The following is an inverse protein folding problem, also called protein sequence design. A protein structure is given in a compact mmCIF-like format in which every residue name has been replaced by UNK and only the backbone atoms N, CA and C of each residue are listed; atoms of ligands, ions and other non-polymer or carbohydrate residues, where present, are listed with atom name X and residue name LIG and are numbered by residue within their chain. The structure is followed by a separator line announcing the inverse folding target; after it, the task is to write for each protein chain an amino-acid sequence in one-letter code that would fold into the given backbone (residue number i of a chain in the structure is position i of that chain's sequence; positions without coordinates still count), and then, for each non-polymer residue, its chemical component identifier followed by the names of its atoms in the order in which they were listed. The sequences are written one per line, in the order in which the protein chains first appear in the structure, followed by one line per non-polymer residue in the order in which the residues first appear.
data_IF_258676279288
#
_entry.id   IF_258676279288
#
_cell.length_a   1.000
_cell.length_b   1.000
_cell.length_c   1.000
_cell.angle_alpha   90.00
_cell.angle_beta   90.00
_cell.angle_gamma   90.00
#
_symmetry.space_group_name_H-M   'P 1'
#
loop_
_entity.id
_entity.type
_entity.pdbx_description
1 polymer ?
#
# COMPACT_ATOMS: atom_id res chain seq x y z
N UNK A 1 76.32 -5.52 -16.80
CA UNK A 1 75.88 -5.51 -15.24
C UNK A 1 76.54 -3.85 -14.55
N UNK A 2 75.46 -3.65 -14.51
CA UNK A 2 74.90 -2.62 -13.46
C UNK A 2 73.86 -2.05 -13.46
N UNK A 3 72.47 -1.80 -13.25
CA UNK A 3 71.00 -1.66 -12.92
C UNK A 3 70.95 -0.64 -12.46
N UNK A 4 69.98 -0.04 -12.44
CA UNK A 4 69.39 1.31 -11.53
C UNK A 4 70.61 2.57 -11.58
N UNK A 5 69.50 3.37 -12.12
CA UNK A 5 68.50 4.72 -11.54
C UNK A 5 68.01 5.66 -12.70
N UNK A 6 66.90 5.35 -12.89
CA UNK A 6 66.10 6.77 -13.21
C UNK A 6 64.50 5.96 -13.25
N UNK A 7 63.64 5.67 -12.04
CA UNK A 7 62.18 5.30 -11.65
C UNK A 7 61.92 5.79 -11.14
N UNK A 8 62.00 6.62 -9.68
CA UNK A 8 61.53 7.24 -8.50
C UNK A 8 60.90 8.77 -8.41
N UNK A 9 61.31 9.26 -9.85
CA UNK A 9 61.05 10.89 -9.84
C UNK A 9 59.34 10.88 -9.91
N UNK A 10 59.41 10.36 -11.09
CA UNK A 10 57.50 10.10 -11.89
C UNK A 10 56.68 9.85 -11.35
N UNK A 11 57.02 9.09 -10.32
CA UNK A 11 55.80 8.19 -9.49
C UNK A 11 55.84 9.00 -7.86
N UNK A 12 56.54 10.37 -7.52
CA UNK A 12 55.88 10.93 -6.28
C UNK A 12 54.92 12.09 -7.59
N UNK A 13 55.34 12.46 -8.22
CA UNK A 13 54.64 13.34 -8.95
C UNK A 13 52.96 12.96 -9.24
N UNK A 14 52.91 12.11 -9.28
CA UNK A 14 51.35 10.96 -9.64
C UNK A 14 51.25 10.98 -8.56
N UNK A 15 51.48 10.39 -7.27
CA UNK A 15 51.32 10.57 -6.15
C UNK A 15 50.20 11.58 -5.45
N UNK A 16 51.29 12.50 -5.64
CA UNK A 16 50.34 13.90 -5.13
C UNK A 16 49.24 14.14 -5.94
N UNK A 17 49.24 14.41 -7.24
CA UNK A 17 48.65 14.33 -8.03
C UNK A 17 47.15 13.47 -8.18
N UNK A 18 47.50 12.09 -8.06
CA UNK A 18 46.15 11.28 -7.38
C UNK A 18 45.59 11.87 -5.82
N UNK A 19 46.31 12.35 -4.72
CA UNK A 19 45.98 12.56 -3.78
C UNK A 19 45.46 13.70 -3.49
N UNK A 20 45.57 14.88 -4.67
CA UNK A 20 44.82 16.22 -4.86
C UNK A 20 43.28 15.71 -5.52
N UNK A 21 43.35 15.04 -6.63
CA UNK A 21 42.36 14.41 -7.16
C UNK A 21 41.13 13.53 -6.24
N UNK A 22 41.78 12.83 -4.84
CA UNK A 22 40.86 12.15 -4.24
C UNK A 22 41.02 13.07 -2.61
N UNK A 23 41.48 14.34 -2.55
CA UNK A 23 40.68 15.62 -1.59
C UNK A 23 39.69 16.24 -2.25
N UNK A 24 39.83 16.58 -3.33
CA UNK A 24 38.71 17.40 -3.73
C UNK A 24 37.94 16.28 -4.35
N UNK A 25 37.68 15.30 -4.01
CA UNK A 25 36.67 14.35 -4.42
C UNK A 25 35.77 14.04 -3.22
N UNK A 26 36.90 13.68 -1.98
CA UNK A 26 36.67 13.96 -0.88
C UNK A 26 35.32 15.50 -0.52
N UNK A 27 35.97 16.78 -1.00
CA UNK A 27 35.68 17.57 -0.31
C UNK A 27 33.81 17.79 -1.25
N UNK A 28 34.21 17.40 -2.47
CA UNK A 28 32.67 17.29 -3.44
C UNK A 28 31.87 16.26 -2.54
N UNK A 29 32.05 14.82 -1.89
CA UNK A 29 31.23 13.82 -1.06
C UNK A 29 30.73 14.90 0.35
N UNK A 30 31.51 15.26 0.64
CA UNK A 30 31.23 15.99 2.09
C UNK A 30 30.21 17.23 1.66
N UNK A 31 30.39 18.21 0.46
CA UNK A 31 29.74 18.26 -0.01
C UNK A 31 28.00 18.11 -0.53
N UNK A 32 27.90 16.62 -0.34
CA UNK A 32 26.76 16.17 -0.94
C UNK A 32 26.64 15.15 0.10
N UNK A 33 27.32 14.93 1.50
CA UNK A 33 26.91 14.31 2.62
C UNK A 33 25.97 15.05 3.51
N UNK A 34 24.77 16.52 3.29
CA UNK A 34 24.04 16.73 3.75
C UNK A 34 23.01 16.11 4.81
N UNK A 35 23.22 14.52 4.33
CA UNK A 35 22.48 13.27 4.96
C UNK A 35 22.76 12.62 5.90
N UNK A 36 24.53 12.79 6.02
CA UNK A 36 25.29 12.27 6.84
C UNK A 36 24.78 13.25 8.83
N UNK A 37 24.51 14.60 8.68
CA UNK A 37 23.97 15.21 9.66
C UNK A 37 23.08 14.33 10.58
N UNK A 38 21.94 13.14 9.87
CA UNK A 38 20.94 13.17 10.57
C UNK A 38 21.41 11.46 11.23
N UNK A 39 22.21 10.87 10.90
CA UNK A 39 22.82 9.40 11.22
C UNK A 39 23.65 9.64 12.57
N UNK A 40 24.23 10.87 12.74
CA UNK A 40 25.51 11.28 13.47
C UNK A 40 24.83 12.06 14.98
N UNK A 41 23.05 12.13 14.68
CA UNK A 41 22.48 12.50 15.92
C UNK A 41 21.81 11.20 16.51
N UNK A 42 21.80 10.02 15.74
CA UNK A 42 21.02 9.06 16.32
C UNK A 42 21.82 8.38 16.83
N UNK A 43 23.52 8.10 16.88
CA UNK A 43 24.18 7.63 17.94
C UNK A 43 24.55 8.24 19.08
N UNK A 44 24.34 9.61 19.83
CA UNK A 44 25.29 10.69 20.58
C UNK A 44 23.58 10.81 21.18
N UNK A 45 22.62 9.76 21.24
CA UNK A 45 21.45 9.69 22.13
C UNK A 45 21.74 8.82 23.24
N UNK A 46 22.47 8.98 24.66
CA UNK A 46 22.38 7.97 25.78
C UNK A 46 21.07 7.25 25.72
N UNK A 47 20.84 6.19 25.68
CA UNK A 47 19.04 5.79 26.48
C UNK A 47 17.97 4.66 25.90
N UNK A 48 18.66 4.98 24.23
CA UNK A 48 16.91 4.48 24.04
C UNK A 48 17.11 4.33 22.71
N UNK A 49 17.95 2.94 22.05
CA UNK A 49 16.86 2.13 21.17
C UNK A 49 17.68 0.63 21.72
N UNK A 50 16.34 -0.54 21.96
CA UNK A 50 16.91 -1.84 21.81
C UNK A 50 17.98 -2.42 20.85
N UNK A 51 18.70 -3.25 21.57
CA UNK A 51 19.75 -3.96 20.78
C UNK A 51 19.72 -4.41 19.11
N UNK A 52 18.51 -5.03 19.52
CA UNK A 52 17.27 -5.68 18.36
C UNK A 52 17.24 -4.86 17.18
N UNK A 53 16.66 -3.65 17.21
CA UNK A 53 15.64 -2.74 16.40
C UNK A 53 17.16 -1.86 15.98
N UNK A 54 18.52 -1.77 16.14
CA UNK A 54 19.79 -1.31 15.79
C UNK A 54 20.23 -2.06 15.05
N UNK A 55 20.48 -3.59 15.67
CA UNK A 55 20.60 -4.65 14.09
C UNK A 55 19.57 -4.30 13.07
N UNK A 56 18.17 -4.56 13.32
CA UNK A 56 17.57 -4.21 12.42
C UNK A 56 18.13 -2.48 11.02
N UNK A 57 17.85 -1.74 11.74
CA UNK A 57 18.05 -0.41 10.85
C UNK A 57 19.56 -0.63 10.07
N UNK A 58 20.79 -1.66 10.85
CA UNK A 58 21.79 -1.90 9.94
C UNK A 58 22.11 -2.80 9.32
N UNK A 59 21.14 -3.85 9.24
CA UNK A 59 21.05 -4.94 7.95
C UNK A 59 19.69 -3.88 7.52
N UNK A 60 19.03 -3.40 7.36
CA UNK A 60 18.28 -2.21 6.01
C UNK A 60 19.49 -1.51 5.12
N UNK A 61 19.97 -0.67 6.50
CA UNK A 61 20.80 0.26 5.80
C UNK A 61 22.09 -0.51 4.74
N UNK A 62 22.83 -1.96 5.35
CA UNK A 62 23.58 -2.69 4.49
C UNK A 62 22.90 -2.90 2.78
N UNK A 63 22.03 -3.46 3.19
CA UNK A 63 20.64 -4.16 1.83
C UNK A 63 20.31 -3.01 0.91
N UNK A 64 20.15 -1.51 1.93
CA UNK A 64 19.84 -0.63 0.68
C UNK A 64 21.39 -0.25 -0.17
N UNK A 65 22.71 -0.26 0.67
CA UNK A 65 23.87 0.26 0.08
C UNK A 65 24.19 -1.28 -0.72
N UNK A 66 24.00 -1.92 -0.59
CA UNK A 66 23.96 -2.98 -1.37
C UNK A 66 23.47 -2.68 -3.40
N UNK A 67 22.49 -3.02 -3.10
CA UNK A 67 21.23 -2.44 -4.04
C UNK A 67 21.54 -1.16 -4.66
N UNK A 68 22.30 -0.30 -3.90
CA UNK A 68 22.71 1.45 -4.12
C UNK A 68 23.76 1.17 -4.99
N UNK A 69 24.67 0.27 -4.71
CA UNK A 69 25.90 0.04 -5.39
C UNK A 69 25.80 -0.74 -6.57
N UNK A 70 25.10 -1.54 -6.70
CA UNK A 70 24.52 -2.43 -7.86
C UNK A 70 23.80 -1.73 -9.06
N UNK A 71 23.43 -1.11 -8.26
CA UNK A 71 22.63 0.06 -9.84
C UNK A 71 23.58 0.51 -10.48
N UNK A 72 24.56 1.46 -9.35
CA UNK A 72 25.49 2.24 -10.41
C UNK A 72 26.52 1.53 -11.02
N UNK A 73 26.61 0.17 -10.96
CA UNK A 73 27.44 -0.81 -11.83
C UNK A 73 26.95 -0.91 -12.50
N UNK A 74 25.75 -1.19 -12.80
CA UNK A 74 24.59 -1.40 -13.85
C UNK A 74 24.72 0.03 -15.20
N UNK A 75 24.63 1.29 -14.31
CA UNK A 75 24.63 2.44 -14.92
C UNK A 75 26.13 2.64 -15.47
N UNK A 76 26.91 2.01 -14.92
CA UNK A 76 28.52 2.01 -15.71
C UNK A 76 28.59 1.16 -16.67
N UNK A 77 28.29 -0.40 -16.85
CA UNK A 77 28.05 -1.01 -17.88
C UNK A 77 27.18 -0.50 -19.08
N UNK A 78 25.75 0.01 -18.71
CA UNK A 78 25.29 0.68 -19.86
C UNK A 78 26.19 1.97 -20.69
N UNK A 79 26.76 2.72 -19.84
CA UNK A 79 26.79 3.86 -20.17
C UNK A 79 28.71 2.85 -21.27
N UNK A 80 29.47 2.36 -20.50
CA UNK A 80 30.63 1.33 -21.37
C UNK A 80 30.08 1.40 -22.60
N UNK A 81 28.73 0.35 -22.55
CA UNK A 81 28.16 -0.48 -24.02
C UNK A 81 27.85 1.04 -24.94
N UNK A 82 27.26 1.92 -24.72
CA UNK A 82 26.91 3.34 -25.31
C UNK A 82 28.49 3.82 -25.78
N UNK A 83 29.22 3.96 -24.94
CA UNK A 83 30.05 4.59 -25.48
C UNK A 83 30.86 3.52 -26.66
N UNK A 84 31.04 1.95 -26.24
CA UNK A 84 31.70 1.76 -27.67
C UNK A 84 31.08 1.74 -28.57
N UNK A 85 29.59 1.40 -28.60
CA UNK A 85 29.12 1.99 -30.04
C UNK A 85 29.30 2.97 -30.69
N UNK A 86 29.13 4.36 -29.87
CA UNK A 86 29.88 5.35 -30.29
C UNK A 86 31.29 5.77 -30.98
N UNK A 87 32.00 4.52 -30.41
CA UNK A 87 33.35 4.48 -31.20
C UNK A 87 33.69 3.94 -32.32
N UNK A 88 32.65 3.20 -32.51
CA UNK A 88 32.67 2.12 -33.60
C UNK A 88 31.99 3.35 -34.77
N UNK A 89 30.81 3.62 -34.43
CA UNK A 89 30.40 5.33 -35.42
C UNK A 89 30.97 6.25 -36.03
N UNK A 90 32.30 6.45 -35.76
CA UNK A 90 33.36 8.12 -36.28
C UNK A 90 34.90 7.42 -36.64
N UNK A 91 35.11 6.00 -37.29
CA UNK A 91 35.85 5.56 -38.22
C UNK A 91 35.76 5.07 -38.86
N UNK A 92 35.34 5.53 -39.95
CA UNK A 92 35.45 5.37 -41.80
C UNK A 92 34.55 5.84 -42.41
N UNK A 93 34.99 7.31 -42.48
CA UNK A 93 34.16 7.91 -44.12
C UNK A 93 34.98 7.29 -45.30
N UNK A 94 34.10 6.83 -45.92
CA UNK A 94 34.68 6.30 -47.77
C UNK A 94 33.75 6.17 -48.69
N UNK A 95 33.41 6.90 -49.26
CA UNK A 95 32.55 6.52 -50.61
C UNK A 95 31.90 5.01 -50.62
N UNK A 96 30.51 4.85 -50.85
CA UNK A 96 29.82 3.98 -51.56
C UNK A 96 28.89 3.79 -50.99
N UNK A 97 27.73 3.59 -52.08
CA UNK A 97 26.38 3.21 -52.23
C UNK A 97 25.42 3.23 -51.51
N UNK A 98 24.60 4.00 -50.85
CA UNK A 98 23.20 3.91 -50.50
C UNK A 98 22.56 2.98 -51.08
N UNK A 99 22.07 1.82 -50.49
CA UNK A 99 21.23 0.99 -51.14
C UNK A 99 19.87 1.68 -50.87
N UNK A 100 19.19 1.84 -51.97
CA UNK A 100 17.77 2.57 -52.47
C UNK A 100 16.80 0.83 -51.85
N UNK A 101 16.65 0.56 -50.88
CA UNK A 101 15.72 0.02 -50.50
C UNK A 101 15.39 -0.37 -49.25
N UNK A 102 15.10 0.78 -48.21
CA UNK A 102 14.68 0.47 -46.90
C UNK A 102 13.17 0.76 -46.65
N UNK A 103 12.79 1.27 -47.88
CA UNK A 103 11.36 1.27 -47.96
C UNK A 103 10.78 -0.43 -48.11
N UNK A 104 10.23 -0.95 -47.32
CA UNK A 104 9.23 -1.90 -47.38
C UNK A 104 9.26 -2.58 -45.88
N UNK A 105 8.04 -2.82 -45.39
CA UNK A 105 7.00 -3.56 -44.83
C UNK A 105 8.08 -4.26 -43.56
N UNK A 106 7.82 -4.12 -42.32
CA UNK A 106 7.98 -3.96 -40.77
C UNK A 106 6.63 -4.60 -40.96
N UNK A 107 6.08 -5.76 -41.91
CA UNK A 107 4.60 -6.37 -41.43
C UNK A 107 4.70 -6.64 -40.03
N UNK A 108 3.30 -6.19 -39.44
CA UNK A 108 3.20 -6.45 -37.75
C UNK A 108 3.39 -8.21 -37.72
N UNK A 109 3.96 -8.45 -37.18
CA UNK A 109 4.11 -9.84 -36.97
C UNK A 109 3.07 -11.03 -37.51
N UNK A 110 3.23 -11.55 -37.75
CA UNK A 110 1.97 -12.91 -38.50
C UNK A 110 1.19 -13.20 -37.08
N UNK A 111 0.40 -13.75 -37.39
CA UNK A 111 -1.10 -13.85 -36.73
C UNK A 111 -0.66 -14.94 -35.46
N UNK A 112 0.47 -16.27 -35.99
CA UNK A 112 1.15 -16.85 -35.07
C UNK A 112 2.24 -16.38 -34.08
N UNK A 113 2.68 -15.67 -34.61
CA UNK A 113 3.94 -15.04 -33.54
C UNK A 113 3.28 -14.02 -32.74
N UNK A 114 2.16 -13.15 -32.88
CA UNK A 114 1.12 -12.36 -31.73
C UNK A 114 0.55 -13.63 -31.29
N UNK A 115 -0.19 -14.78 -31.42
CA UNK A 115 -0.78 -15.58 -31.23
C UNK A 115 0.64 -16.66 -30.14
N UNK A 116 1.43 -16.79 -30.53
CA UNK A 116 2.23 -16.96 -29.48
C UNK A 116 2.88 -16.36 -28.42
N UNK A 117 2.85 -14.63 -28.54
CA UNK A 117 3.51 -13.84 -27.44
C UNK A 117 1.82 -13.62 -26.42
N UNK A 118 0.92 -13.62 -27.21
CA UNK A 118 -0.04 -12.92 -26.31
C UNK A 118 -0.49 -14.80 -25.34
N UNK A 119 -0.81 -15.62 -26.12
CA UNK A 119 -0.57 -17.05 -25.51
C UNK A 119 0.12 -17.31 -24.31
N UNK A 120 1.27 -16.69 -24.26
CA UNK A 120 2.35 -17.01 -23.21
C UNK A 120 1.87 -16.15 -22.10
N UNK A 121 0.88 -14.96 -22.44
CA UNK A 121 0.55 -14.09 -21.03
C UNK A 121 0.23 -14.96 -20.11
N UNK A 122 0.90 -15.85 -19.49
CA UNK A 122 0.70 -16.01 -18.29
C UNK A 122 0.01 -15.39 -17.11
N UNK A 123 -1.21 -15.76 -17.05
CA UNK A 123 -2.74 -15.11 -16.80
C UNK A 123 -2.67 -14.09 -16.44
N UNK A 124 -3.72 -13.52 -17.82
CA UNK A 124 -4.34 -11.96 -17.15
C UNK A 124 -4.72 -11.90 -15.69
N UNK A 125 -3.99 -11.81 -14.99
CA UNK A 125 -3.45 -11.76 -13.64
C UNK A 125 -4.75 -11.31 -12.85
N UNK A 126 -5.73 -12.02 -12.81
CA UNK A 126 -7.16 -11.38 -11.73
C UNK A 126 -6.26 -11.15 -10.28
N UNK A 127 -6.50 -9.66 -9.79
CA UNK A 127 -6.35 -9.04 -9.26
C UNK A 127 -7.03 -9.86 -7.89
N UNK A 128 -6.46 -10.41 -6.59
CA UNK A 128 -6.59 -11.05 -5.32
C UNK A 128 -7.23 -9.85 -4.15
N UNK A 129 -7.12 -8.50 -4.78
CA UNK A 129 -7.29 -7.38 -3.81
C UNK A 129 -7.63 -6.21 -4.62
N UNK A 130 -7.91 -5.46 -3.32
CA UNK A 130 -8.12 -4.00 -3.58
C UNK A 130 -6.96 -2.71 -3.35
N UNK A 131 -6.79 -2.00 -4.44
CA UNK A 131 -5.69 -1.30 -4.05
C UNK A 131 -5.88 0.17 -4.05
N UNK A 132 -5.02 0.94 -3.02
CA UNK A 132 -5.49 2.75 -2.97
C UNK A 132 -4.76 3.41 -4.21
N UNK A 133 -3.58 2.68 -4.91
CA UNK A 133 -3.09 3.13 -5.98
C UNK A 133 -3.13 2.79 -6.99
N UNK A 134 -3.51 3.37 -8.23
CA UNK A 134 -3.58 2.69 -9.63
C UNK A 134 -3.87 3.29 -10.75
N UNK A 135 -3.62 3.17 -11.81
CA UNK A 135 -3.91 3.78 -13.20
C UNK A 135 -4.95 3.56 -14.16
N UNK A 136 -5.73 3.78 -13.99
CA UNK A 136 -7.19 3.87 -15.56
C UNK A 136 -6.89 4.30 -16.12
N UNK A 137 -6.82 2.98 -17.43
CA UNK A 137 -6.36 3.39 -18.61
C UNK A 137 -7.40 3.02 -19.81
N UNK A 138 -7.81 3.61 -20.79
CA UNK A 138 -8.44 3.91 -21.99
C UNK A 138 -7.86 3.94 -23.53
N UNK A 139 -8.29 3.10 -24.23
CA UNK A 139 -7.92 3.59 -25.62
C UNK A 139 -9.05 3.70 -26.88
N UNK A 140 -8.59 4.78 -27.62
CA UNK A 140 -9.24 4.58 -29.09
C UNK A 140 -8.45 4.16 -29.65
N UNK A 141 -9.24 3.30 -31.25
CA UNK A 141 -8.85 1.82 -31.69
C UNK A 141 -9.54 2.40 -32.92
N UNK A 142 -8.55 1.62 -34.45
CA UNK A 142 -8.92 2.07 -36.00
C UNK A 142 -9.99 0.81 -36.26
N UNK A 143 -10.79 -0.06 -34.96
CA UNK A 143 -11.15 -1.33 -35.15
C UNK A 143 -10.85 -2.37 -33.87
N UNK A 144 -11.10 -3.44 -33.75
CA UNK A 144 -11.39 -4.33 -32.31
C UNK A 144 -9.57 -5.44 -32.61
N UNK A 145 -9.35 -5.63 -33.45
CA UNK A 145 -7.91 -6.11 -33.61
C UNK A 145 -6.88 -5.68 -33.71
N UNK A 146 -6.00 -6.11 -32.86
CA UNK A 146 -4.51 -5.52 -32.98
C UNK A 146 -3.76 -5.78 -33.69
N UNK A 147 -4.08 -7.04 -34.27
CA UNK A 147 -3.08 -7.72 -35.56
C UNK A 147 -3.32 -6.43 -36.93
N UNK A 148 -4.28 -6.18 -37.00
CA UNK A 148 -4.74 -5.40 -38.31
C UNK A 148 -4.94 -4.03 -37.95
N UNK A 149 -5.93 -3.63 -37.00
CA UNK A 149 -6.46 -2.40 -36.07
C UNK A 149 -4.93 -1.48 -35.37
N UNK A 150 -4.70 -0.69 -35.25
CA UNK A 150 -4.09 0.75 -34.82
C UNK A 150 -4.59 1.54 -33.29
N UNK A 151 -4.14 1.77 -32.85
CA UNK A 151 -4.13 2.56 -31.43
C UNK A 151 -4.43 4.06 -31.85
N UNK A 152 -5.38 4.48 -31.70
CA UNK A 152 -5.39 6.36 -32.01
C UNK A 152 -5.48 7.43 -30.89
N UNK A 153 -5.44 7.06 -29.74
CA UNK A 153 -5.96 7.62 -28.86
C UNK A 153 -4.98 6.54 -27.54
N UNK A 154 -4.17 7.10 -26.82
CA UNK A 154 -4.22 6.94 -25.01
C UNK A 154 -4.64 7.26 -24.17
N UNK A 155 -5.70 7.34 -23.31
CA UNK A 155 -5.65 7.83 -21.93
C UNK A 155 -5.97 7.57 -20.83
N UNK A 156 -4.99 7.91 -20.04
CA UNK A 156 -5.11 7.47 -18.66
C UNK A 156 -5.00 8.21 -17.30
N UNK A 157 -5.77 7.87 -16.52
CA UNK A 157 -5.89 8.89 -14.64
C UNK A 157 -5.15 7.87 -13.67
N UNK A 158 -4.47 8.36 -13.17
CA UNK A 158 -3.16 7.93 -11.81
C UNK A 158 -3.86 8.50 -10.94
N UNK A 159 -4.63 7.37 -9.82
CA UNK A 159 -5.14 7.25 -8.80
C UNK A 159 -4.18 7.54 -7.46
N UNK A 160 -3.96 8.35 -6.40
CA UNK A 160 -3.24 8.21 -5.48
C UNK A 160 -4.18 8.28 -4.01
N UNK A 161 -4.59 7.24 -3.20
CA UNK A 161 -5.37 7.44 -2.24
C UNK A 161 -6.56 8.17 -2.18
N UNK A 162 -7.38 7.32 -3.56
CA UNK A 162 -8.71 7.77 -4.37
C UNK A 162 -8.66 9.22 -5.10
N UNK A 163 -7.57 9.98 -5.05
CA UNK A 163 -7.70 11.32 -5.60
C UNK A 163 -7.02 11.03 -6.93
N UNK A 164 -7.27 11.91 -8.07
CA UNK A 164 -6.89 11.96 -9.20
C UNK A 164 -5.24 12.80 -9.00
N UNK A 165 -4.16 12.21 -8.77
CA UNK A 165 -2.98 12.81 -9.14
C UNK A 165 -2.43 13.70 -10.15
N UNK A 166 -2.74 12.78 -11.14
CA UNK A 166 -1.92 12.85 -12.83
C UNK A 166 -2.43 12.66 -13.80
N UNK A 167 -2.75 12.91 -15.13
CA UNK A 167 -3.32 12.42 -16.37
C UNK A 167 -2.31 12.40 -17.20
N UNK A 168 -2.62 11.15 -18.25
CA UNK A 168 -2.06 11.60 -19.64
C UNK A 168 -2.91 11.02 -20.70
N UNK A 169 -2.87 12.06 -21.79
CA UNK A 169 -3.53 12.07 -22.59
C UNK A 169 -2.90 12.33 -23.88
N UNK A 170 -2.86 11.16 -25.60
CA UNK A 170 -2.22 11.52 -26.41
C UNK A 170 -2.86 10.86 -27.13
N UNK A 171 -3.12 11.60 -28.37
CA UNK A 171 -3.64 11.17 -29.85
C UNK A 171 -2.46 10.52 -30.44
N UNK A 172 -2.40 9.65 -31.70
CA UNK A 172 -1.55 8.47 -32.29
C UNK A 172 -1.93 8.58 -33.49
N UNK A 173 -0.88 9.03 -34.21
CA UNK A 173 -1.05 8.65 -35.48
C UNK A 173 -0.78 7.28 -36.26
N UNK A 174 -2.00 6.77 -36.24
CA UNK A 174 -1.91 5.20 -37.17
C UNK A 174 -1.26 4.99 -38.56
N UNK A 175 -0.40 5.88 -38.84
CA UNK A 175 -0.28 5.90 -40.66
C UNK A 175 -1.04 5.25 -41.55
N UNK A 176 -2.20 5.00 -41.22
CA UNK A 176 -3.50 4.79 -41.82
C UNK A 176 -4.43 5.55 -42.08
N UNK A 177 -5.28 5.58 -42.95
CA UNK A 177 -6.66 6.00 -43.23
C UNK A 177 -7.89 5.68 -42.01
N UNK A 178 -8.15 6.69 -41.35
CA UNK A 178 -8.97 6.09 -40.81
C UNK A 178 -10.48 6.30 -40.96
N UNK A 179 -10.99 5.38 -41.45
CA UNK A 179 -12.67 5.32 -41.94
C UNK A 179 -13.73 6.07 -41.10
N UNK A 180 -14.46 6.33 -42.17
CA UNK A 180 -15.54 7.66 -41.69
C UNK A 180 -16.21 6.69 -40.45
N UNK A 181 -17.07 5.25 -40.64
CA UNK A 181 -17.59 4.50 -39.94
C UNK A 181 -17.27 4.91 -38.17
N UNK A 182 -15.15 4.61 -38.26
CA UNK A 182 -14.71 4.65 -36.81
C UNK A 182 -14.63 6.27 -36.44
N UNK A 183 -14.28 7.10 -37.15
CA UNK A 183 -14.26 8.40 -37.04
C UNK A 183 -15.94 8.74 -36.00
N UNK A 184 -17.08 8.17 -36.50
CA UNK A 184 -18.29 8.53 -36.24
C UNK A 184 -18.43 7.82 -35.01
N UNK A 185 -17.75 6.64 -34.55
CA UNK A 185 -17.69 6.13 -33.09
C UNK A 185 -16.90 7.30 -31.52
N UNK A 186 -15.73 7.35 -32.37
CA UNK A 186 -14.63 7.75 -31.18
C UNK A 186 -14.56 9.26 -31.56
N UNK A 187 -14.89 9.85 -32.44
CA UNK A 187 -15.15 11.28 -33.22
C UNK A 187 -13.82 11.80 -33.34
N UNK A 188 -12.25 11.06 -33.86
CA UNK A 188 -11.03 11.40 -34.14
C UNK A 188 -11.20 11.08 -35.76
N UNK A 189 -10.69 12.01 -36.47
CA UNK A 189 -10.63 12.13 -37.86
C UNK A 189 -9.07 12.18 -38.30
N UNK A 190 -9.03 12.00 -39.58
CA UNK A 190 -7.61 12.09 -39.74
C UNK A 190 -6.56 13.31 -39.83
N UNK A 191 -7.19 14.34 -39.64
CA UNK A 191 -6.98 15.39 -39.65
C UNK A 191 -6.37 15.74 -38.26
N UNK A 192 -7.05 15.47 -37.22
CA UNK A 192 -6.70 15.64 -35.93
C UNK A 192 -4.96 14.46 -35.53
N UNK A 193 -4.72 13.53 -36.07
CA UNK A 193 -3.84 12.57 -35.94
C UNK A 193 -2.55 12.51 -36.95
N UNK A 194 -2.66 13.56 -38.11
CA UNK A 194 -1.75 13.23 -39.17
C UNK A 194 -0.59 13.82 -38.61
N UNK A 195 -0.30 14.95 -37.63
CA UNK A 195 0.94 15.28 -37.19
C UNK A 195 1.22 15.08 -36.23
N UNK A 196 0.34 13.79 -35.21
CA UNK A 196 0.66 13.36 -34.20
C UNK A 196 1.64 12.29 -34.37
N UNK A 197 2.36 12.09 -32.91
CA UNK A 197 3.61 11.33 -33.05
C UNK A 197 2.91 9.53 -33.18
N UNK A 198 3.83 9.08 -33.69
CA UNK A 198 3.23 7.32 -33.68
C UNK A 198 3.71 6.90 -32.53
N UNK A 199 2.96 5.47 -32.46
CA UNK A 199 2.78 4.72 -31.24
C UNK A 199 3.55 4.38 -30.51
N UNK A 200 5.06 4.27 -31.11
CA UNK A 200 6.48 3.28 -30.86
C UNK A 200 7.46 4.47 -29.98
N UNK A 201 6.62 5.86 -30.59
CA UNK A 201 7.25 7.02 -29.65
C UNK A 201 6.52 7.33 -28.62
N UNK A 202 5.12 7.00 -28.61
CA UNK A 202 4.30 7.21 -27.62
C UNK A 202 4.44 6.42 -25.95
N UNK A 203 4.42 4.96 -26.43
CA UNK A 203 4.80 3.72 -25.87
C UNK A 203 5.89 3.97 -24.52
N UNK A 204 6.75 4.75 -25.10
CA UNK A 204 8.15 4.69 -23.61
C UNK A 204 7.28 5.72 -22.46
N UNK A 205 7.19 6.93 -23.31
CA UNK A 205 6.67 7.61 -22.23
C UNK A 205 5.47 7.16 -21.28
N UNK A 206 4.27 6.56 -21.96
CA UNK A 206 3.30 5.70 -21.59
C UNK A 206 3.63 4.76 -20.36
N UNK A 207 5.11 4.43 -20.68
CA UNK A 207 4.95 3.21 -19.77
C UNK A 207 5.77 3.76 -18.34
N UNK A 208 6.16 4.84 -18.44
CA UNK A 208 6.91 5.68 -17.36
C UNK A 208 6.10 6.01 -16.52
N UNK A 209 4.83 6.71 -17.38
CA UNK A 209 3.58 7.41 -16.44
C UNK A 209 3.12 6.08 -15.48
N UNK A 210 2.76 4.82 -16.03
CA UNK A 210 2.40 3.91 -15.44
C UNK A 210 3.01 3.35 -14.31
N UNK A 211 4.04 3.16 -14.50
CA UNK A 211 5.65 2.89 -14.02
C UNK A 211 5.03 1.05 -13.49
N UNK A 212 4.89 0.39 -12.21
CA UNK A 212 4.24 -0.85 -11.50
C UNK A 212 2.86 -0.58 -10.86
N UNK A 213 2.08 -0.04 -11.12
CA UNK A 213 0.85 0.33 -10.66
C UNK A 213 -0.17 -0.66 -11.25
N UNK A 214 -0.93 -1.28 -10.66
CA UNK A 214 -2.35 -1.67 -11.08
C UNK A 214 -2.87 -1.07 -12.14
N UNK A 215 -3.20 -1.31 -13.26
CA UNK A 215 -4.12 -1.34 -14.50
C UNK A 215 -5.62 -1.22 -14.34
N UNK A 216 -6.37 -0.23 -14.27
CA UNK A 216 -7.93 -0.83 -14.16
C UNK A 216 -8.17 -0.41 -15.47
N UNK A 217 -9.06 -1.18 -16.30
CA UNK A 217 -9.89 -0.57 -17.28
C UNK A 217 -11.16 -1.77 -17.46
N UNK A 218 -12.33 -0.62 -18.57
CA UNK A 218 -12.86 -1.19 -18.97
C UNK A 218 -13.35 -2.15 -19.43
N UNK A 219 -13.77 -3.48 -19.59
CA UNK A 219 -13.38 -4.44 -20.40
C UNK A 219 -11.47 -4.37 -20.98
N UNK A 220 -10.73 -4.52 -19.33
CA UNK A 220 -9.71 -4.33 -19.34
C UNK A 220 -8.84 -5.43 -20.37
N UNK A 221 -9.32 -6.80 -21.20
CA UNK A 221 -8.88 -7.77 -22.12
C UNK A 221 -8.72 -6.63 -23.47
N UNK A 222 -9.88 -6.29 -23.70
CA UNK A 222 -9.63 -5.02 -25.06
C UNK A 222 -8.21 -4.12 -24.81
N UNK A 223 -8.24 -3.34 -23.91
CA UNK A 223 -7.31 -2.20 -23.97
C UNK A 223 -5.38 -2.88 -24.05
N UNK A 224 -5.65 -4.36 -22.67
CA UNK A 224 -4.46 -4.91 -22.32
C UNK A 224 -4.05 -6.03 -24.10
N UNK A 225 -4.74 -6.19 -24.77
CA UNK A 225 -4.28 -7.32 -25.84
C UNK A 225 -3.68 -5.76 -26.85
N UNK A 226 -4.10 -5.07 -27.01
CA UNK A 226 -3.30 -3.63 -27.79
C UNK A 226 -2.66 -3.32 -27.05
N UNK A 227 -2.24 -3.14 -26.20
CA UNK A 227 -0.99 -2.36 -25.70
C UNK A 227 0.19 -3.86 -25.76
N UNK A 228 -0.07 -4.88 -25.21
CA UNK A 228 1.03 -6.17 -25.51
C UNK A 228 1.63 -6.26 -26.79
N UNK A 229 0.46 -5.96 -28.08
CA UNK A 229 0.81 -6.12 -29.28
C UNK A 229 2.10 -4.81 -29.87
N UNK A 230 1.64 -3.90 -29.53
CA UNK A 230 2.45 -3.08 -29.63
C UNK A 230 3.99 -3.02 -29.07
N UNK A 231 3.84 -2.78 -27.76
CA UNK A 231 4.92 -3.19 -26.72
C UNK A 231 5.62 -4.26 -27.20
N UNK A 232 5.30 -5.55 -27.73
CA UNK A 232 6.49 -6.32 -28.42
C UNK A 232 7.20 -6.00 -29.51
N UNK A 233 6.72 -5.01 -30.18
CA UNK A 233 7.37 -4.62 -31.35
C UNK A 233 8.68 -3.59 -30.86
N UNK A 234 8.28 -2.93 -29.62
CA UNK A 234 10.20 -3.08 -29.03
C UNK A 234 10.26 -3.70 -27.77
N UNK A 235 9.74 -5.08 -27.30
CA UNK A 235 11.06 -5.94 -27.13
C UNK A 235 10.37 -5.99 -25.46
N UNK A 236 9.17 -4.95 -25.18
CA UNK A 236 8.63 -4.59 -24.03
C UNK A 236 7.04 -5.34 -23.65
N UNK A 237 6.63 -5.56 -22.28
CA UNK A 237 5.60 -5.95 -22.19
C UNK A 237 5.11 -5.17 -20.99
N UNK A 238 3.75 -5.56 -20.50
CA UNK A 238 3.52 -5.14 -19.27
C UNK A 238 3.54 -6.18 -18.18
N UNK A 239 3.65 -5.64 -17.51
CA UNK A 239 4.11 -6.45 -16.05
C UNK A 239 2.99 -5.88 -14.99
N UNK A 240 2.44 -4.94 -14.85
CA UNK A 240 1.16 -4.62 -13.70
C UNK A 240 -0.18 -5.08 -13.81
N UNK A 241 -0.25 -5.18 -12.28
CA UNK A 241 -1.63 -5.97 -12.26
C UNK A 241 -2.53 -5.27 -13.10
N UNK A 242 -3.96 -6.57 -13.58
CA UNK A 242 -5.51 -5.86 -14.22
C UNK A 242 -5.92 -6.43 -13.44
N UNK A 243 -6.88 -5.05 -13.61
CA UNK A 243 -8.21 -4.94 -12.82
C UNK A 243 -9.54 -4.65 -13.97
N UNK A 244 -10.61 -5.68 -14.38
CA UNK A 244 -11.88 -5.04 -15.26
C UNK A 244 -12.66 -4.82 -14.35
N UNK A 245 -13.25 -3.68 -14.71
CA UNK A 245 -13.80 -3.07 -14.51
C UNK A 245 -15.79 -3.44 -14.94
N UNK A 246 -15.76 -4.03 -16.08
CA UNK A 246 -16.99 -4.47 -16.28
C UNK A 246 -17.59 -5.96 -15.69
N UNK A 247 -16.85 -6.89 -15.29
CA UNK A 247 -17.68 -7.59 -14.45
C UNK A 247 -17.68 -7.45 -13.00
N UNK A 248 -17.06 -6.27 -12.32
CA UNK A 248 -17.39 -5.06 -11.83
C UNK A 248 -18.67 -4.73 -10.86
N UNK A 249 -18.64 -4.12 -12.66
CA UNK A 249 -19.90 -3.38 -12.82
C UNK A 249 -20.82 -3.83 -13.06
N UNK A 250 -21.30 -5.51 -13.72
CA UNK A 250 -22.23 -5.88 -13.56
C UNK A 250 -22.34 -6.61 -11.99
N UNK A 251 -21.73 -6.98 -11.06
CA UNK A 251 -22.03 -7.00 -9.71
C UNK A 251 -22.36 -5.97 -8.76
N UNK A 252 -22.15 -4.61 -9.39
CA UNK A 252 -22.60 -3.26 -8.47
C UNK A 252 -24.29 -2.73 -9.14
N UNK A 253 -24.19 -2.76 -10.52
CA UNK A 253 -25.45 -1.97 -11.39
C UNK A 253 -26.42 -3.47 -11.46
N UNK A 254 -26.78 -4.37 -11.39
CA UNK A 254 -27.12 -5.00 -12.09
C UNK A 254 -28.68 -5.21 -12.28
N UNK A 255 -29.21 -3.92 -12.19
CA UNK A 255 -30.32 -3.11 -12.54
C UNK A 255 -30.58 -2.09 -14.03
N UNK A 256 -29.20 -1.92 -14.68
CA UNK A 256 -28.93 -1.23 -16.02
C UNK A 256 -29.11 -2.34 -17.07
N UNK A 257 -29.74 -1.68 -18.17
CA UNK A 257 -29.78 -2.37 -19.29
C UNK A 257 -28.75 -3.15 -20.04
N UNK A 258 -27.57 -2.25 -19.49
CA UNK A 258 -26.03 -2.76 -20.19
C UNK A 258 -25.16 -2.07 -19.55
N UNK A 259 -23.70 -2.69 -19.15
CA UNK A 259 -22.93 -2.37 -18.78
C UNK A 259 -22.26 -1.21 -19.59
N UNK A 260 -21.94 -0.79 -20.57
CA UNK A 260 -21.55 0.06 -21.49
C UNK A 260 -20.95 1.27 -20.75
N UNK A 261 -19.42 2.39 -21.04
CA UNK A 261 -19.25 3.26 -19.90
C UNK A 261 -20.68 4.28 -19.98
N UNK A 262 -21.35 4.71 -21.00
CA UNK A 262 -22.05 5.17 -21.58
C UNK A 262 -23.20 5.81 -21.04
N UNK A 263 -23.94 4.13 -20.41
CA UNK A 263 -24.79 3.84 -19.48
C UNK A 263 -24.91 3.99 -18.37
N UNK A 264 -23.45 3.46 -18.02
CA UNK A 264 -23.10 3.35 -16.21
C UNK A 264 -22.88 5.03 -16.34
N UNK A 265 -22.04 5.75 -17.03
CA UNK A 265 -21.96 7.41 -17.06
C UNK A 265 -23.81 8.04 -16.65
N UNK A 266 -24.55 7.57 -17.54
CA UNK A 266 -25.95 8.22 -17.28
C UNK A 266 -26.71 7.59 -16.21
N UNK A 267 -26.57 6.31 -15.66
CA UNK A 267 -26.62 5.84 -14.33
C UNK A 267 -26.37 6.58 -13.36
N UNK A 268 -24.92 6.80 -12.93
CA UNK A 268 -24.27 7.32 -11.95
C UNK A 268 -24.40 8.85 -12.17
N UNK A 269 -25.27 9.46 -12.62
CA UNK A 269 -25.23 11.10 -13.04
C UNK A 269 -24.10 11.55 -13.13
N UNK A 270 -23.22 11.37 -13.76
CA UNK A 270 -21.59 11.52 -13.98
C UNK A 270 -21.97 13.00 -15.12
N UNK A 271 -21.91 14.15 -14.70
CA UNK A 271 -21.63 15.02 -15.90
C UNK A 271 -20.24 15.61 -16.12
N UNK A 272 -20.08 14.68 -17.04
CA UNK A 272 -18.42 15.38 -17.72
C UNK A 272 -18.68 16.14 -19.52
N UNK A 273 -18.72 16.97 -19.35
CA UNK A 273 -18.91 17.33 -20.40
C UNK A 273 -17.95 17.11 -21.55
N UNK A 274 -18.04 16.10 -22.67
CA UNK A 274 -17.28 15.89 -23.49
C UNK A 274 -17.13 14.06 -23.49
N UNK A 275 -18.16 13.31 -23.55
CA UNK A 275 -18.37 12.25 -23.23
C UNK A 275 -17.45 10.65 -24.53
N UNK A 276 -16.79 11.75 -25.88
CA UNK A 276 -16.17 10.94 -26.50
C UNK A 276 -15.11 10.76 -26.54
N UNK A 277 -14.75 11.17 -25.56
CA UNK A 277 -12.59 10.84 -25.52
C UNK A 277 -12.51 9.67 -24.65
N UNK A 278 -11.16 9.56 -24.62
CA UNK A 278 -10.86 8.44 -23.86
C UNK A 278 -11.08 8.70 -22.10
N UNK A 279 -10.39 9.92 -22.07
CA UNK A 279 -10.01 10.65 -20.68
C UNK A 279 -11.70 10.56 -19.90
N UNK A 280 -12.60 10.88 -20.33
CA UNK A 280 -13.61 11.00 -19.52
C UNK A 280 -14.52 9.77 -18.89
N UNK A 281 -13.93 8.59 -19.92
CA UNK A 281 -14.09 7.33 -20.17
C UNK A 281 -12.83 6.38 -18.86
N UNK A 282 -11.96 7.09 -18.59
CA UNK A 282 -11.09 6.57 -17.53
C UNK A 282 -11.63 7.34 -16.50
N UNK A 283 -12.45 8.45 -15.99
CA UNK A 283 -13.11 8.86 -14.99
C UNK A 283 -13.69 7.73 -14.68
N UNK A 284 -15.11 7.97 -15.33
CA UNK A 284 -15.94 6.35 -15.48
C UNK A 284 -15.80 5.46 -14.73
N UNK A 285 -14.66 4.96 -15.72
CA UNK A 285 -13.90 3.66 -15.17
C UNK A 285 -13.50 3.62 -13.86
N UNK A 286 -12.53 4.88 -13.12
CA UNK A 286 -11.88 5.04 -11.89
C UNK A 286 -13.23 4.95 -10.82
N UNK A 287 -14.42 5.61 -11.19
CA UNK A 287 -15.32 5.83 -10.59
C UNK A 287 -16.21 4.53 -9.86
N UNK A 288 -15.83 3.65 -10.83
CA UNK A 288 -16.55 2.00 -10.80
C UNK A 288 -15.39 1.15 -9.96
N UNK A 289 -14.19 1.45 -9.76
CA UNK A 289 -13.42 0.93 -9.32
C UNK A 289 -13.34 0.86 -7.66
N UNK A 290 -13.34 2.81 -7.07
CA UNK A 290 -13.45 3.32 -6.13
C UNK A 290 -14.67 2.76 -5.58
N UNK A 291 -15.88 2.50 -5.75
CA UNK A 291 -17.13 2.22 -5.24
C UNK A 291 -17.31 0.77 -4.76
N UNK A 292 -16.66 -0.27 -5.61
CA UNK A 292 -16.08 -1.47 -5.64
C UNK A 292 -14.92 -1.47 -4.53
N UNK A 293 -13.87 -0.94 -4.23
CA UNK A 293 -12.82 -0.52 -3.42
C UNK A 293 -13.65 -0.57 -2.22
N UNK A 294 -14.50 0.63 -2.18
CA UNK A 294 -15.14 1.28 -0.75
C UNK A 294 -16.31 0.39 -0.12
N UNK A 295 -17.13 -1.04 -1.39
CA UNK A 295 -17.53 -2.16 -0.50
C UNK A 295 -16.87 -3.12 -0.10
N UNK A 296 -15.63 -3.36 -0.68
CA UNK A 296 -14.96 -4.75 -0.40
C UNK A 296 -13.99 -4.33 0.88
N UNK A 297 -13.58 -2.61 1.13
CA UNK A 297 -13.08 -2.86 2.16
C UNK A 297 -13.82 -2.95 3.44
N UNK A 298 -14.90 -2.01 3.78
CA UNK A 298 -16.18 -2.63 4.58
C UNK A 298 -16.94 -3.57 4.72
N UNK A 299 -16.58 -4.45 3.66
CA UNK A 299 -17.35 -5.51 3.92
C UNK A 299 -16.18 -6.60 4.41
N UNK A 300 -14.63 -6.32 4.30
CA UNK A 300 -13.22 -6.40 5.35
C UNK A 300 -13.42 -6.20 6.62
N UNK A 301 -14.28 -5.01 7.19
CA UNK A 301 -14.33 -4.57 8.21
C UNK A 301 -15.19 -5.24 9.23
N UNK A 302 -16.73 -5.16 8.65
CA UNK A 302 -17.83 -5.81 8.80
C UNK A 302 -17.40 -7.59 9.35
N UNK A 303 -16.46 -8.24 8.35
CA UNK A 303 -16.01 -9.27 8.66
C UNK A 303 -15.18 -9.62 9.71
N UNK A 304 -14.16 -8.79 9.99
CA UNK A 304 -13.17 -8.83 10.83
C UNK A 304 -13.89 -7.99 12.49
N UNK A 305 -14.82 -7.27 12.34
CA UNK A 305 -16.07 -6.91 13.42
C UNK A 305 -16.81 -8.68 14.21
N UNK A 306 -17.47 -8.91 12.76
CA UNK A 306 -17.96 -10.10 13.29
C UNK A 306 -16.98 -11.82 13.54
N UNK A 307 -16.16 -11.62 13.07
CA UNK A 307 -15.11 -12.46 13.68
C UNK A 307 -14.03 -12.40 14.80
N UNK A 308 -14.22 -10.95 15.25
CA UNK A 308 -13.68 -10.49 16.41
C UNK A 308 -15.06 -10.81 17.55
N UNK A 309 -16.32 -10.78 17.00
CA UNK A 309 -17.68 -11.19 17.73
C UNK A 309 -17.92 -13.17 17.79
N UNK A 310 -17.46 -13.96 17.15
CA UNK A 310 -17.31 -15.11 17.21
C UNK A 310 -15.69 -15.68 18.10
N UNK A 311 -14.87 -15.04 18.45
CA UNK A 311 -14.15 -15.63 18.77
C UNK A 311 -13.58 -14.72 20.29
N UNK A 312 -14.44 -13.56 20.50
CA UNK A 312 -14.39 -12.92 21.89
C UNK A 312 -13.24 -12.21 21.79
N UNK A 313 -13.18 -10.53 22.99
CA UNK A 313 -12.26 -10.14 23.22
C UNK A 313 -10.94 -10.69 23.60
N UNK A 314 -9.47 -10.68 23.34
CA UNK A 314 -8.46 -11.62 24.08
C UNK A 314 -8.43 -11.08 25.88
N UNK A 315 -8.37 -12.27 26.23
CA UNK A 315 -8.31 -12.35 27.50
C UNK A 315 -7.08 -11.39 28.06
N UNK A 316 -6.14 -12.18 27.68
CA UNK A 316 -4.88 -11.78 27.81
C UNK A 316 -4.16 -10.49 27.60
N UNK A 317 -4.54 -9.70 26.55
CA UNK A 317 -4.60 -8.32 25.97
C UNK A 317 -5.22 -7.71 27.35
N UNK A 318 -6.90 -7.71 27.81
CA UNK A 318 -7.26 -7.17 28.84
C UNK A 318 -6.86 -7.44 30.02
N UNK A 319 -5.86 -8.34 30.35
CA UNK A 319 -5.24 -8.58 31.74
C UNK A 319 -4.04 -7.45 31.82
N UNK A 320 -3.60 -7.78 30.46
CA UNK A 320 -2.51 -6.95 30.69
C UNK A 320 -2.60 -5.45 30.27
N UNK A 321 -3.41 -4.79 29.83
CA UNK A 321 -3.71 -3.29 29.87
C UNK A 321 -4.21 -3.29 31.32
N UNK A 322 -5.34 -4.36 32.22
CA UNK A 322 -5.43 -4.05 33.32
C UNK A 322 -3.67 -3.96 34.75
N UNK A 323 -3.48 -4.68 34.39
CA UNK A 323 -1.84 -4.27 35.14
C UNK A 323 -1.11 -3.40 34.48
N UNK A 324 -1.05 -2.70 33.39
CA UNK A 324 -0.16 -1.42 32.69
C UNK A 324 -0.90 -0.36 33.70
N UNK A 325 -2.46 -0.58 33.57
CA UNK A 325 -2.91 0.55 34.67
C UNK A 325 -2.72 0.56 36.05
N UNK A 326 -2.96 -0.51 36.64
CA UNK A 326 -2.31 -0.59 38.02
C UNK A 326 -0.60 -0.08 38.36
N UNK A 327 -0.15 -0.48 36.85
CA UNK A 327 1.64 0.05 37.31
C UNK A 327 1.64 1.42 37.17
N UNK A 328 0.69 1.79 36.53
CA UNK A 328 0.91 3.01 35.82
C UNK A 328 0.79 4.10 37.29
N UNK A 329 -0.30 3.59 37.86
CA UNK A 329 -0.50 4.37 39.68
C UNK A 329 0.17 3.62 40.71
N UNK A 330 1.21 3.22 40.42
CA UNK A 330 2.03 2.55 41.56
C UNK A 330 1.48 1.68 41.94
N UNK A 331 0.24 0.74 41.69
CA UNK A 331 -0.36 -0.09 42.47
C UNK A 331 0.63 -1.18 43.09
N UNK A 332 0.35 -2.73 44.15
CA UNK A 332 1.45 -3.97 44.16
C UNK A 332 -0.02 -4.46 43.47
N UNK A 333 0.82 -5.65 42.46
CA UNK A 333 0.25 -6.57 41.66
C UNK A 333 0.34 -7.71 42.14
N UNK A 334 1.08 -7.80 43.47
CA UNK A 334 1.08 -9.25 44.26
C UNK A 334 0.17 -9.78 44.15
N UNK A 335 -1.17 -9.44 44.38
CA UNK A 335 -2.46 -10.28 44.70
C UNK A 335 -2.85 -10.26 43.67
N UNK A 336 -2.87 -9.82 42.44
CA UNK A 336 -3.76 -9.48 41.11
C UNK A 336 -3.70 -11.05 40.53
N UNK A 337 -4.84 -11.22 40.41
CA UNK A 337 -4.88 -12.49 39.08
C UNK A 337 -6.08 -12.45 38.24
N UNK A 338 -6.75 -13.77 37.48
CA UNK A 338 -7.59 -13.49 36.53
C UNK A 338 -8.00 -15.14 37.02
N UNK A 339 -9.85 -14.97 36.51
CA UNK A 339 -10.33 -16.32 36.98
C UNK A 339 -11.63 -16.42 35.65
N UNK A 340 -12.42 -17.63 35.72
CA UNK A 340 -13.75 -17.32 35.29
C UNK A 340 -14.85 -17.50 36.69
N UNK A 341 -15.76 -17.04 36.46
CA UNK A 341 -17.20 -17.09 36.75
C UNK A 341 -18.49 -17.10 35.89
N UNK A 342 -19.12 -18.68 35.41
CA UNK A 342 -19.60 -18.72 34.31
C UNK A 342 -19.03 -17.76 33.11
N UNK A 343 -19.74 -17.22 32.08
CA UNK A 343 -19.48 -16.60 31.04
C UNK A 343 -18.41 -15.05 31.06
N UNK A 344 -18.19 -15.37 32.66
CA UNK A 344 -17.21 -13.53 32.81
C UNK A 344 -16.20 -13.90 33.07
N UNK A 345 -15.36 -13.48 32.39
CA UNK A 345 -13.69 -13.18 32.62
C UNK A 345 -13.56 -12.02 34.00
N UNK A 346 -13.14 -12.65 34.80
CA UNK A 346 -13.22 -11.81 36.43
C UNK A 346 -11.45 -11.10 36.95
N UNK A 347 -11.30 -10.18 36.98
CA UNK A 347 -9.63 -9.41 37.23
C UNK A 347 -9.92 -9.64 39.06
N UNK A 348 -9.38 -9.73 39.83
CA UNK A 348 -9.09 -9.98 41.33
C UNK A 348 -8.39 -9.89 41.92
N UNK A 349 -8.13 -9.71 43.28
CA UNK A 349 -7.44 -9.60 44.14
C UNK A 349 -7.96 -9.98 45.34
N UNK A 350 -8.30 -9.76 46.46
CA UNK A 350 -9.27 -10.33 47.86
C UNK A 350 -10.30 -11.17 47.30
N UNK A 351 -11.11 -10.21 46.51
CA UNK A 351 -12.04 -10.38 45.92
C UNK A 351 -12.10 -9.56 43.98
N UNK A 352 -13.18 -10.03 43.36
CA UNK A 352 -13.42 -9.56 41.80
C UNK A 352 -13.94 -8.07 41.78
N UNK A 353 -12.67 -7.23 41.36
CA UNK A 353 -12.20 -6.17 41.30
C UNK A 353 -12.93 -5.58 40.07
N UNK A 354 -12.99 -6.39 39.20
CA UNK A 354 -13.31 -5.82 37.42
C UNK A 354 -13.63 -7.32 37.33
N UNK A 355 -14.67 -7.19 35.97
CA UNK A 355 -15.91 -8.49 35.80
C UNK A 355 -16.28 -8.01 34.31
N UNK A 356 -15.36 -8.66 33.06
CA UNK A 356 -15.46 -8.41 31.84
C UNK A 356 -16.74 -9.53 30.98
N UNK A 357 -17.39 -9.33 30.43
CA UNK A 357 -18.08 -10.65 29.18
C UNK A 357 -17.12 -10.68 27.97
N UNK A 358 -16.49 -11.28 27.89
CA UNK A 358 -15.33 -11.07 26.83
C UNK A 358 -15.84 -11.97 25.60
N UNK A 359 -17.10 -12.72 25.90
CA UNK A 359 -17.42 -13.74 24.81
C UNK A 359 -19.56 -13.53 24.32
N UNK A 360 -19.65 -13.79 23.16
CA UNK A 360 -21.07 -13.05 22.77
C UNK A 360 -21.53 -12.10 22.11
N UNK A 361 -22.30 -11.82 21.80
CA UNK A 361 -23.00 -10.77 20.74
C UNK A 361 -22.66 -9.71 21.22
N UNK A 362 -22.27 -9.18 22.29
CA UNK A 362 -21.87 -7.94 23.47
C UNK A 362 -20.48 -8.34 24.45
N UNK A 363 -19.75 -7.51 23.78
CA UNK A 363 -18.96 -7.25 25.47
C UNK A 363 -19.20 -6.61 26.30
N UNK A 364 -18.90 -6.52 27.41
CA UNK A 364 -19.02 -5.10 27.98
C UNK A 364 -18.05 -5.20 29.73
N UNK A 365 -17.40 -4.49 30.29
CA UNK A 365 -17.63 -4.10 31.92
C UNK A 365 -19.12 -4.23 32.73
N UNK A 366 -18.86 -5.13 33.36
CA UNK A 366 -19.84 -5.30 35.01
C UNK A 366 -19.79 -4.29 35.76
N UNK A 367 -20.10 -3.06 35.83
CA UNK A 367 -19.54 -2.33 37.12
C UNK A 367 -20.97 -2.16 37.96
N UNK A 368 -20.09 -1.94 39.58
CA UNK A 368 -21.38 -2.24 40.49
C UNK A 368 -21.43 -0.44 40.85
N UNK A 369 -20.77 0.81 40.27
CA UNK A 369 -20.92 1.80 40.14
C UNK A 369 -22.52 2.49 39.23
N UNK A 370 -23.25 3.00 39.97
CA UNK A 370 -24.33 3.72 39.87
C UNK A 370 -23.38 4.75 38.25
N UNK A 371 -24.57 5.58 37.77
CA UNK A 371 -23.89 5.84 36.56
C UNK A 371 -23.85 7.32 36.43
N UNK A 372 -24.23 8.18 37.94
CA UNK A 372 -23.71 9.22 38.58
C UNK A 372 -22.49 9.48 38.91
N UNK A 373 -21.87 8.29 39.72
CA UNK A 373 -20.83 7.94 39.83
C UNK A 373 -19.81 7.66 39.01
N UNK A 374 -20.58 6.87 37.71
CA UNK A 374 -19.21 6.63 36.72
C UNK A 374 -18.76 8.08 35.95
N UNK A 375 -19.77 8.78 35.62
CA UNK A 375 -19.98 9.99 35.28
C UNK A 375 -19.17 10.98 35.93
N UNK A 376 -19.77 11.20 37.18
CA UNK A 376 -18.11 11.81 38.08
C UNK A 376 -16.81 11.48 38.34
N UNK A 377 -16.99 10.25 37.70
CA UNK A 377 -14.95 9.37 37.33
C UNK A 377 -14.83 10.25 36.31
N UNK A 378 -15.70 9.76 35.40
CA UNK A 378 -15.61 9.73 33.47
C UNK A 378 -16.51 10.86 33.00
N UNK A 379 -16.11 12.29 33.10
CA UNK A 379 -17.47 13.07 32.55
C UNK A 379 -17.32 12.97 31.03
N UNK A 380 -16.22 13.10 29.89
CA UNK A 380 -16.60 12.68 28.69
C UNK A 380 -16.51 11.04 28.54
N UNK A 381 -17.39 10.10 29.33
CA UNK A 381 -17.28 8.47 28.57
C UNK A 381 -17.76 8.49 27.38
N UNK A 382 -17.32 8.64 26.17
CA UNK A 382 -17.07 8.07 25.12
C UNK A 382 -17.87 6.43 24.65
N UNK A 383 -18.07 5.83 26.01
CA UNK A 383 -18.39 4.24 25.74
C UNK A 383 -19.71 4.30 26.03
N UNK A 384 -20.49 3.62 24.76
CA UNK A 384 -21.85 3.37 25.01
C UNK A 384 -22.16 2.35 26.37
N UNK A 385 -23.24 2.33 27.24
CA UNK A 385 -23.81 1.63 28.23
C UNK A 385 -25.02 1.09 28.09
N UNK A 386 -25.61 -0.01 28.87
CA UNK A 386 -27.02 -0.33 29.24
C UNK A 386 -26.85 -0.47 30.45
N UNK A 387 -28.28 -0.45 31.13
CA UNK A 387 -28.80 -0.83 32.30
C UNK A 387 -28.67 -2.60 32.52
N UNK A 388 -28.08 -3.30 33.45
CA UNK A 388 -28.59 -4.36 33.63
C UNK A 388 -29.52 -5.46 33.65
N UNK A 389 -30.03 -6.04 33.05
CA UNK A 389 -31.45 -6.84 33.25
C UNK A 389 -31.54 -7.89 34.88
N UNK A 390 -32.63 -7.44 35.44
CA UNK A 390 -33.12 -8.43 36.39
C UNK A 390 -32.54 -9.44 37.57
N UNK A 391 -31.46 -10.10 36.31
CA UNK A 391 -30.58 -11.33 37.05
C UNK A 391 -29.56 -10.80 37.60
N UNK A 392 -29.03 -8.78 37.01
CA UNK A 392 -27.78 -7.96 37.43
C UNK A 392 -28.25 -7.14 38.56
N UNK A 393 -29.66 -6.65 38.92
CA UNK A 393 -30.24 -5.71 39.25
C UNK A 393 -29.19 -4.75 39.99
N UNK A 394 -29.32 -3.55 39.96
CA UNK A 394 -27.99 -2.26 40.60
C UNK A 394 -26.81 -2.51 39.50
N UNK A 395 -26.74 -3.04 38.87
CA UNK A 395 -25.42 -2.81 37.73
C UNK A 395 -25.33 -2.19 36.63
N UNK A 396 -24.53 -1.27 35.84
CA UNK A 396 -24.33 -1.05 34.54
C UNK A 396 -22.88 -1.61 33.67
N UNK A 397 -23.62 -1.90 32.69
CA UNK A 397 -23.05 -2.46 31.70
C UNK A 397 -22.00 -1.95 30.57
N UNK A 398 -21.03 -1.23 30.72
CA UNK A 398 -20.30 -0.43 30.10
C UNK A 398 -19.83 -1.16 28.36
N UNK A 399 -20.46 -0.89 27.56
CA UNK A 399 -20.16 -1.52 26.15
C UNK A 399 -18.58 -1.76 25.69
N UNK A 400 -17.69 -2.65 25.84
CA UNK A 400 -16.28 -2.85 25.35
C UNK A 400 -16.49 -3.48 23.70
N UNK A 401 -15.93 -2.94 22.64
CA UNK A 401 -15.21 -3.37 21.45
C UNK A 401 -14.19 -3.37 21.14
N UNK A 402 -12.84 -3.19 22.29
CA UNK A 402 -11.47 -3.65 21.71
C UNK A 402 -10.74 -3.53 23.71
N UNK A 403 -10.08 -4.35 23.70
CA UNK A 403 -9.28 -4.41 24.74
C UNK A 403 -8.58 -2.89 25.14
N UNK A 404 -8.30 -2.19 24.39
CA UNK A 404 -7.81 -0.82 24.41
C UNK A 404 -8.78 -0.17 25.27
N UNK A 405 -10.30 -0.51 25.04
CA UNK A 405 -11.49 0.63 25.96
C UNK A 405 -11.40 0.12 27.21
N UNK A 406 -10.56 -0.06 28.07
CA UNK A 406 -10.59 -0.42 29.42
C UNK A 406 -9.47 0.56 29.72
N UNK A 407 -8.46 1.27 28.65
CA UNK A 407 -8.27 2.09 29.09
C UNK A 407 -9.00 3.56 29.85
N UNK A 408 -10.45 3.84 28.99
CA UNK A 408 -11.17 4.64 29.20
C UNK A 408 -11.83 4.76 30.45
N UNK A 409 -11.98 2.65 31.08
CA UNK A 409 -12.16 2.87 32.56
C UNK A 409 -11.21 2.90 33.86
N UNK A 410 -10.23 3.24 33.08
CA UNK A 410 -8.65 3.76 34.40
C UNK A 410 -9.59 3.68 35.71
N UNK A 411 -10.20 5.41 35.70
CA UNK A 411 -10.46 5.80 37.19
C UNK A 411 -11.43 4.54 37.89
N UNK A 412 -12.17 4.02 36.97
CA UNK A 412 -13.04 3.41 38.12
C UNK A 412 -12.21 2.02 38.00
N UNK A 413 -11.46 1.20 37.08
CA UNK A 413 -10.71 0.40 37.82
C UNK A 413 -9.31 0.65 39.10
N UNK A 414 -8.93 1.66 39.15
CA UNK A 414 -8.41 2.12 40.09
C UNK A 414 -9.27 1.79 41.15
N UNK A 415 -10.78 2.83 41.23
CA UNK A 415 -11.11 2.33 42.49
C UNK A 415 -11.34 1.51 43.16
N UNK A 416 -12.01 0.46 42.19
CA UNK A 416 -12.31 -0.79 42.65
C UNK A 416 -11.15 -1.57 43.12
N UNK A 417 -9.89 -1.53 42.56
CA UNK A 417 -9.32 -1.90 43.20
C UNK A 417 -8.69 -1.67 44.66
N UNK A 418 -8.30 0.17 44.99
CA UNK A 418 -8.11 -0.11 46.19
C UNK A 418 -9.20 0.37 47.31
N UNK A 419 -10.90 -0.21 46.37
CA UNK A 419 -11.58 -1.19 47.35
C UNK A 419 -11.50 -1.72 47.97
N UNK A 420 -11.05 -3.14 47.15
CA UNK A 420 -10.39 -4.25 47.49
C UNK A 420 -9.28 -4.59 48.15
N UNK A 421 -8.40 -3.76 47.95
CA UNK A 421 -7.22 -3.43 48.83
C UNK A 421 -7.23 -3.62 50.07
N UNK A 422 -8.48 -2.20 50.75
CA UNK A 422 -8.81 -1.65 51.41
C UNK A 422 -9.53 -3.00 52.83
N UNK A 423 -10.21 -3.40 52.30
CA UNK A 423 -11.35 -4.77 52.56
C UNK A 423 -10.19 -6.25 52.85
N UNK A 424 -9.31 -5.93 52.26
CA UNK A 424 -8.16 -7.15 52.59
C UNK A 424 -7.68 -6.69 53.49
N UNK A 425 -7.19 -5.32 53.73
CA UNK A 425 -6.23 -4.77 54.95
C UNK A 425 -6.92 -5.00 56.37
N UNK A 426 -8.54 -4.72 55.64
CA UNK A 426 -9.53 -4.55 57.08
C UNK A 426 -9.81 -6.02 57.83
N UNK A 427 -9.67 -7.16 57.07
CA UNK A 427 -9.97 -8.49 57.08
C UNK A 427 -8.96 -9.07 57.73
N UNK A 428 -7.25 -8.82 57.23
CA UNK A 428 -6.05 -8.99 58.06
C UNK A 428 -6.80 -8.40 59.56
N UNK A 429 -6.50 -7.20 59.43
CA UNK A 429 -6.44 -6.62 60.79
C UNK A 429 -7.30 -7.13 61.81
N UNK A 430 -8.47 -7.74 61.23
CA UNK A 430 -10.00 -7.72 62.07
C UNK A 430 -9.84 -9.57 62.61
N UNK A 431 -9.54 -10.61 61.90
CA UNK A 431 -9.81 -11.90 61.32
C UNK A 431 -8.56 -12.69 61.87
N UNK A 432 -8.52 -13.71 62.99
CA UNK A 432 -7.16 -14.48 63.31
C UNK A 432 -6.54 -15.85 62.56
N UNK A 433 -7.68 -15.93 61.92
CA UNK A 433 -7.19 -16.64 60.64
C UNK A 433 -6.88 -16.02 59.09
N UNK A 434 -7.02 -14.81 58.72
CA UNK A 434 -6.82 -13.67 58.16
C UNK A 434 -5.67 -14.10 56.93
N UNK A 435 -4.54 -14.22 57.77
CA UNK A 435 -3.48 -14.36 56.90
C UNK A 435 -3.08 -15.68 56.64
N UNK A 436 -3.92 -16.84 56.96
CA UNK A 436 -4.18 -18.16 56.33
C UNK A 436 -5.07 -17.96 55.27
N UNK A 437 -6.07 -17.63 55.60
CA UNK A 437 -6.80 -17.38 54.73
C UNK A 437 -6.69 -16.91 53.15
N UNK A 438 -6.35 -15.70 53.06
CA UNK A 438 -5.47 -14.98 52.07
C UNK A 438 -4.16 -15.53 50.94
N UNK A 439 -3.51 -16.27 52.36
CA UNK A 439 -2.30 -17.67 51.82
C UNK A 439 -3.04 -18.78 50.94
N UNK A 440 -4.01 -18.93 51.49
CA UNK A 440 -4.44 -20.65 50.70
C UNK A 440 -5.55 -19.10 49.51
N UNK A 441 -5.81 -18.53 49.52
CA UNK A 441 -6.79 -18.26 48.08
C UNK A 441 -5.35 -17.60 47.02
N UNK A 442 -4.16 -17.75 47.83
CA UNK A 442 -3.08 -16.93 46.84
C UNK A 442 -2.32 -18.42 46.30
N UNK A 443 -2.61 -19.24 46.88
CA UNK A 443 -2.49 -20.43 45.88
C UNK A 443 -3.20 -21.33 45.02
N UNK A 444 -4.31 -20.90 44.80
CA UNK A 444 -4.90 -21.02 43.84
C UNK A 444 -5.58 -20.03 42.81
#
# INVERSE_FOLDING_TARGET
MNFMNNSTASKSDDLQHELEQYSQSLIKAKRNAKIFGILEFIFLIPGFMNPVLAIFVFIFAILFFSNYIKSKKITKIINSLNNNTNKTIVSTNKENIIPKNLSNNINKPDDIYLKKLTGKNKSINKSQGVFDNFVVVDLETTGLEPTRDYIIEIAAAKYENNEIIDTYTTLVNPEVFIPPNITNINHIDNDMVKDCPEIKEVLPGFMNFIGQLPLVAHNAPFDIKFLNANLALLGLYLNNPIIDTLPISRKLFSEIENHKLGTIKEYLNIDVQDSHRALPDCYVCGQIYLEYSTKEKNKKALANIKLHSDIGLNKEECYSIVKEILKKHNKDLTYVRYGFTSNYFDIRAFYNFLRLKLKGKKYYALLDNSLAEINSMIPDLTLKYEVAPKSESNKIRILINSPEDLYILEPIIIQAFDKCIDSMEYYRNNVSVAEKNIAEYLNT
#
